data_IF_870063913588
#
_entry.id   IF_870063913588
#
_cell.length_a   1.000
_cell.length_b   1.000
_cell.length_c   1.000
_cell.angle_alpha   90.00
_cell.angle_beta   90.00
_cell.angle_gamma   90.00
#
_symmetry.space_group_name_H-M   'P 1'
#
loop_
_entity.id
_entity.type
_entity.pdbx_description
1 polymer ?
#
# COMPACT_ATOMS: atom_id res chain seq x y z
N UNK A 1 -2.11 4.50 -2.21
CA UNK A 1 -1.71 4.83 -1.05
C UNK A 1 -0.59 5.09 -0.35
N UNK A 2 0.66 5.87 -0.31
CA UNK A 2 1.76 5.29 0.27
C UNK A 2 1.45 5.12 1.90
N UNK A 3 2.08 3.84 2.82
CA UNK A 3 2.02 3.39 4.17
C UNK A 3 3.26 2.76 4.59
N UNK A 4 3.17 2.95 5.71
CA UNK A 4 4.13 2.46 6.73
C UNK A 4 4.02 1.01 6.98
N UNK A 5 4.96 -0.12 7.14
CA UNK A 5 4.21 -1.50 7.40
C UNK A 5 3.36 -1.06 9.01
N UNK A 6 3.57 0.01 9.70
CA UNK A 6 2.40 -0.11 11.22
C UNK A 6 1.25 0.40 10.54
N UNK A 7 1.05 1.06 9.95
CA UNK A 7 -0.25 1.41 9.39
C UNK A 7 -1.48 0.72 9.09
N UNK A 8 -1.14 -1.09 9.41
CA UNK A 8 -2.30 -1.98 9.30
C UNK A 8 -3.63 -1.06 9.21
N UNK A 9 -4.24 -1.02 10.64
CA UNK A 9 -5.27 -0.97 10.78
C UNK A 9 -6.14 0.89 10.03
N UNK A 10 -4.80 1.66 9.40
CA UNK A 10 -5.40 2.94 8.55
C UNK A 10 -5.74 2.14 7.35
N UNK A 11 -4.57 1.07 6.27
CA UNK A 11 -5.25 0.62 5.83
C UNK A 11 -6.30 -0.62 5.54
N UNK A 12 -6.59 -0.82 6.71
CA UNK A 12 -8.29 -1.59 6.88
C UNK A 12 -9.03 -0.81 6.60
N UNK A 13 -9.46 0.98 7.48
CA UNK A 13 -10.31 1.48 7.49
C UNK A 13 -10.31 2.16 6.10
N UNK A 14 -9.34 2.42 5.15
CA UNK A 14 -9.30 2.31 3.89
C UNK A 14 -10.30 1.51 2.78
N UNK A 15 -9.96 0.67 3.05
CA UNK A 15 -10.55 -1.18 2.52
C UNK A 15 -12.06 -1.21 2.53
N UNK A 16 -12.32 -0.45 4.46
CA UNK A 16 -13.72 -0.70 4.62
C UNK A 16 -14.67 0.86 4.53
N UNK A 17 -13.79 1.70 4.02
CA UNK A 17 -14.82 3.19 3.62
C UNK A 17 -14.40 3.24 1.97
N UNK A 18 -14.19 4.49 1.45
CA UNK A 18 -14.08 4.67 0.29
C UNK A 18 -13.26 3.73 -1.38
N UNK A 19 -12.14 3.08 -0.26
CA UNK A 19 -11.49 2.03 -0.86
C UNK A 19 -12.46 0.71 -1.36
N UNK A 20 -13.75 0.80 -0.86
CA UNK A 20 -14.47 -0.28 -0.63
C UNK A 20 -14.84 -0.86 -2.14
N UNK A 21 -15.38 0.68 -3.06
CA UNK A 21 -15.33 0.56 -4.17
C UNK A 21 -14.57 -0.25 -5.07
N UNK A 22 -12.89 -1.00 -5.09
CA UNK A 22 -12.27 -1.48 -5.80
C UNK A 22 -12.86 -3.24 -5.65
N UNK A 23 -13.58 -3.46 -4.53
CA UNK A 23 -14.05 -4.83 -4.98
C UNK A 23 -15.39 -4.63 -4.70
N UNK A 24 -16.47 -3.70 -4.62
CA UNK A 24 -17.35 -3.76 -4.71
C UNK A 24 -18.36 -2.64 -6.68
N UNK A 25 -17.65 -2.26 -6.69
CA UNK A 25 -18.04 -1.10 -7.72
C UNK A 25 -18.87 -0.32 -7.62
N UNK A 26 -19.33 -0.46 -6.09
CA UNK A 26 -20.55 0.45 -5.48
C UNK A 26 -19.91 2.21 -4.89
N UNK A 27 -20.56 3.23 -5.06
CA UNK A 27 -20.28 4.28 -4.35
C UNK A 27 -21.62 4.28 -3.88
N UNK A 28 -22.04 4.97 -2.38
CA UNK A 28 -23.27 5.99 -1.96
C UNK A 28 -23.93 6.25 -3.33
N UNK A 29 -24.99 5.89 -3.64
CA UNK A 29 -26.04 6.46 -4.67
C UNK A 29 -25.40 6.81 -5.88
N UNK A 30 -24.73 5.50 -6.30
CA UNK A 30 -23.87 5.58 -7.69
C UNK A 30 -22.97 4.10 -8.24
N UNK A 31 -23.17 3.38 -9.37
CA UNK A 31 -22.76 2.78 -9.42
C UNK A 31 -21.35 2.95 -10.53
N UNK A 32 -19.84 2.23 -10.07
CA UNK A 32 -18.96 2.92 -10.92
C UNK A 32 -18.76 1.71 -12.16
N UNK A 33 -18.79 2.24 -13.27
CA UNK A 33 -19.06 1.53 -14.57
C UNK A 33 -17.05 1.51 -14.64
N UNK A 34 -16.13 1.37 -14.10
CA UNK A 34 -14.79 1.59 -14.23
C UNK A 34 -14.24 0.78 -13.55
N UNK A 35 -13.29 -0.01 -14.43
CA UNK A 35 -12.23 -0.65 -13.24
C UNK A 35 -11.26 0.34 -12.77
N UNK A 36 -11.53 -0.28 -10.97
CA UNK A 36 -10.70 0.60 -10.10
C UNK A 36 -10.04 -0.18 -9.24
N UNK A 37 -8.48 0.11 -9.29
CA UNK A 37 -7.48 -1.01 -8.03
C UNK A 37 -7.24 0.04 -7.05
N UNK A 38 -7.31 -0.87 -5.89
CA UNK A 38 -6.62 -0.07 -4.82
C UNK A 38 -5.32 -0.66 -4.48
N UNK A 39 -4.30 0.13 -4.51
CA UNK A 39 -2.91 -0.01 -3.88
C UNK A 39 -2.69 0.52 -2.80
N UNK A 40 -1.68 -0.09 -1.79
CA UNK A 40 -0.83 0.47 -0.46
C UNK A 40 0.86 0.45 -0.84
N UNK A 41 1.53 1.16 -0.67
CA UNK A 41 3.29 1.31 -1.07
C UNK A 41 3.68 1.14 -0.09
N UNK A 42 4.20 -0.03 0.37
CA UNK A 42 5.35 -0.37 1.63
C UNK A 42 7.01 0.21 1.32
N UNK A 43 7.49 0.10 1.99
CA UNK A 43 8.96 -0.09 2.27
C UNK A 43 9.78 -0.62 3.62
N UNK A 44 11.17 -1.13 3.57
CA UNK A 44 11.65 -1.49 4.84
C UNK A 44 11.59 -0.28 5.58
N UNK A 45 11.32 -0.52 6.93
CA UNK A 45 11.51 0.68 8.13
C UNK A 45 12.68 0.84 8.17
N UNK A 46 13.00 2.15 8.78
CA UNK A 46 14.65 2.47 8.60
C UNK A 46 15.35 1.82 10.31
N UNK A 47 16.33 0.97 9.88
CA UNK A 47 16.83 0.14 11.21
C UNK A 47 17.57 0.98 12.41
N UNK A 48 17.49 2.63 12.11
CA UNK A 48 17.91 3.47 13.20
C UNK A 48 17.02 3.47 14.36
N UNK A 49 15.90 3.15 15.05
CA UNK A 49 15.16 3.30 16.18
C UNK A 49 15.22 1.95 16.87
N UNK A 50 15.22 1.24 16.55
CA UNK A 50 15.14 -0.38 17.23
C UNK A 50 16.23 -1.66 16.92
N UNK A 51 17.54 -0.78 17.83
CA UNK A 51 18.41 -1.81 18.29
C UNK A 51 18.19 -2.76 19.29
N UNK A 52 17.13 -1.76 20.46
CA UNK A 52 16.52 -2.80 21.49
C UNK A 52 15.25 -3.38 21.38
N UNK A 53 14.66 -3.87 20.02
CA UNK A 53 13.66 -4.79 19.80
C UNK A 53 14.20 -5.12 18.45
N UNK A 54 14.60 -6.73 18.58
CA UNK A 54 15.43 -7.29 17.71
C UNK A 54 14.49 -8.37 16.91
N UNK A 55 12.91 -8.65 18.13
CA UNK A 55 12.21 -9.16 17.30
C UNK A 55 10.65 -8.51 17.34
N UNK A 56 10.70 -7.26 17.04
CA UNK A 56 9.76 -6.57 16.79
C UNK A 56 9.24 -6.29 15.42
N UNK A 57 10.13 -6.33 14.62
CA UNK A 57 10.22 -5.78 13.08
C UNK A 57 10.46 -6.78 12.39
N UNK A 58 10.24 -8.36 12.71
CA UNK A 58 10.03 -9.30 12.33
C UNK A 58 8.33 -9.73 12.52
N UNK A 59 7.71 -9.31 13.86
CA UNK A 59 6.43 -9.47 13.90
C UNK A 59 5.65 -9.10 12.98
N UNK A 60 6.19 -7.08 13.14
CA UNK A 60 5.46 -6.61 11.65
C UNK A 60 5.40 -7.25 10.16
N UNK A 61 6.58 -7.62 10.33
CA UNK A 61 6.98 -7.76 8.74
C UNK A 61 5.87 -9.54 8.11
N UNK A 62 5.70 -10.40 9.57
CA UNK A 62 5.03 -11.42 8.76
C UNK A 62 3.75 -11.12 9.05
N UNK A 63 3.22 -9.55 9.64
CA UNK A 63 1.66 -8.85 9.51
C UNK A 63 1.43 -8.49 8.22
N UNK A 64 2.21 -7.74 7.83
CA UNK A 64 2.47 -7.35 6.71
C UNK A 64 2.47 -8.72 5.51
N UNK A 65 3.02 -9.47 5.22
CA UNK A 65 3.15 -10.28 4.68
C UNK A 65 1.69 -11.61 4.39
N UNK A 66 0.80 -11.67 6.02
CA UNK A 66 -0.35 -12.68 6.00
C UNK A 66 -1.21 -11.23 5.16
N UNK A 67 -1.29 -9.91 5.48
CA UNK A 67 -2.27 -8.67 5.35
C UNK A 67 -1.96 -8.80 3.22
N UNK A 68 -0.77 -8.94 2.91
CA UNK A 68 -0.76 -8.86 1.46
C UNK A 68 -1.00 -10.34 0.87
N UNK A 69 -1.01 -11.36 1.63
CA UNK A 69 -1.56 -12.74 1.13
C UNK A 69 -3.18 -12.65 1.27
N UNK A 70 -3.42 -12.47 2.03
CA UNK A 70 -4.84 -11.92 2.47
C UNK A 70 -5.57 -11.09 1.45
N UNK A 71 -5.50 -9.64 0.88
CA UNK A 71 -6.10 -8.71 0.24
C UNK A 71 -5.47 -8.63 -1.05
N UNK A 72 -4.51 -8.69 -1.19
CA UNK A 72 -3.35 -8.55 -2.79
C UNK A 72 -3.21 -7.03 -2.94
N UNK A 73 -3.18 -6.17 -2.45
CA UNK A 73 -3.34 -4.97 -2.77
C UNK A 73 -1.81 -4.29 -1.94
N UNK A 74 -0.96 -5.35 -1.67
CA UNK A 74 0.60 -4.53 -1.47
C UNK A 74 1.62 -4.16 -2.29
N UNK A 75 2.17 -3.59 -2.53
CA UNK A 75 3.46 -2.75 -3.41
C UNK A 75 4.44 -2.68 -2.39
N UNK A 76 5.04 -3.69 -2.32
CA UNK A 76 6.60 -3.18 -1.52
C UNK A 76 7.87 -3.33 -2.45
N UNK A 77 7.92 -1.83 -2.31
CA UNK A 77 9.57 -1.01 -2.48
C UNK A 77 10.37 -1.90 -1.83
N UNK A 78 11.80 -2.55 -2.27
CA UNK A 78 12.79 -2.81 -1.56
C UNK A 78 14.02 -1.52 -1.68
N UNK A 79 13.41 -0.80 -0.53
CA UNK A 79 13.92 0.44 0.07
C UNK A 79 14.18 1.00 1.20
N UNK A 80 14.49 2.25 1.94
CA UNK A 80 14.19 2.40 3.43
C UNK A 80 13.31 3.38 3.08
N UNK A 81 12.05 2.70 4.11
CA UNK A 81 10.60 3.82 4.48
C UNK A 81 11.34 5.30 5.59
N UNK A 82 12.11 5.90 4.42
CA UNK A 82 12.15 7.61 5.45
C UNK A 82 11.10 8.68 4.74
N UNK A 83 11.63 9.72 5.54
CA UNK A 83 10.70 11.36 4.94
C UNK A 83 11.60 11.38 3.83
N UNK A 84 12.25 11.29 3.47
CA UNK A 84 13.66 12.23 2.94
C UNK A 84 13.24 10.86 1.42
N UNK A 85 13.09 9.77 1.86
CA UNK A 85 12.99 8.73 0.53
C UNK A 85 11.56 8.91 -0.20
N UNK A 86 10.68 9.49 0.38
CA UNK A 86 9.29 9.43 -0.07
C UNK A 86 8.93 9.78 -1.50
N UNK A 87 9.33 10.39 -2.27
CA UNK A 87 9.80 10.80 -3.64
C UNK A 87 10.39 9.68 -4.73
N UNK A 88 10.71 9.05 -3.83
CA UNK A 88 11.53 7.62 -4.28
C UNK A 88 10.69 6.84 -4.09
N UNK A 89 10.30 6.51 -3.13
CA UNK A 89 9.05 5.59 -2.93
C UNK A 89 8.00 6.02 -3.92
N UNK A 90 7.21 7.14 -4.20
CA UNK A 90 6.59 7.57 -4.94
C UNK A 90 6.91 7.11 -6.70
N UNK A 91 7.72 7.54 -7.25
CA UNK A 91 8.29 7.30 -8.32
C UNK A 91 8.65 6.07 -8.99
N UNK A 92 8.88 4.86 -7.73
CA UNK A 92 9.21 3.48 -7.60
C UNK A 92 7.39 2.93 -8.00
N UNK A 93 6.71 3.58 -7.11
CA UNK A 93 5.34 2.91 -7.18
C UNK A 93 4.52 3.17 -8.76
N UNK A 94 5.12 4.77 -9.21
CA UNK A 94 4.13 4.90 -10.92
C UNK A 94 4.92 4.28 -11.57
N UNK A 95 6.40 4.04 -11.48
CA UNK A 95 7.55 2.69 -12.47
C UNK A 95 6.43 1.57 -12.52
N UNK A 96 6.16 0.97 -11.12
CA UNK A 96 5.56 -0.02 -11.29
C UNK A 96 4.60 -0.22 -11.95
N UNK A 97 3.21 0.72 -11.47
CA UNK A 97 1.94 0.80 -12.36
C UNK A 97 1.94 1.25 -13.99
N UNK A 98 2.92 1.75 -14.55
CA UNK A 98 3.76 2.07 -15.92
C UNK A 98 3.56 0.44 -16.77
N UNK A 99 4.17 -0.49 -15.70
CA UNK A 99 4.79 -1.67 -16.57
C UNK A 99 4.33 -2.82 -16.38
N UNK A 100 2.73 -2.67 -14.90
CA UNK A 100 1.85 -3.60 -14.78
C UNK A 100 0.15 -3.38 -15.25
N UNK A 101 0.28 -2.16 -15.35
CA UNK A 101 -1.47 -1.18 -15.78
C UNK A 101 -1.02 -0.94 -16.77
N UNK A 102 -1.00 -0.55 -18.45
CA UNK A 102 -0.98 -0.80 -19.48
C UNK A 102 -1.99 0.34 -19.95
N UNK A 103 -3.33 -0.42 -19.30
CA UNK A 103 -4.62 0.29 -19.93
C UNK A 103 -5.41 1.18 -18.85
N UNK A 104 -4.56 1.68 -17.73
CA UNK A 104 -4.79 2.51 -16.53
C UNK A 104 -5.16 3.90 -17.25
N UNK A 105 -6.22 4.52 -16.92
CA UNK A 105 -6.38 6.07 -17.91
C UNK A 105 -5.75 7.27 -16.36
N UNK A 106 -6.00 6.72 -15.56
CA UNK A 106 -5.72 8.06 -14.28
C UNK A 106 -5.19 6.96 -12.83
N UNK A 107 -4.16 7.86 -12.37
CA UNK A 107 -3.57 7.65 -11.00
C UNK A 107 -3.54 8.61 -10.14
N UNK A 108 -4.47 7.90 -9.00
CA UNK A 108 -4.89 8.88 -8.09
C UNK A 108 -3.92 8.16 -6.39
N UNK A 109 -3.15 9.76 -6.42
CA UNK A 109 -2.09 9.49 -4.63
C UNK A 109 -2.65 10.30 -3.92
#
# INVERSE_FOLDING_TARGET
QLSVASDAERRHSVRSTWGSVAKTQTWPHAFINAGFQLLFVLARPTATVKRDRAGSGDLEWRQVEQEAATHGDILFIDMQDSYFNLTLKLMSALQWVSYHCATVKFVLK
#
